data_IF_049263550578
#
_entry.id   IF_049263550578
#
_cell.length_a   1.000
_cell.length_b   1.000
_cell.length_c   1.000
_cell.angle_alpha   90.00
_cell.angle_beta   90.00
_cell.angle_gamma   90.00
#
_symmetry.space_group_name_H-M   'P 1'
#
loop_
_entity.id
_entity.type
_entity.pdbx_description
1 polymer ?
#
# COMPACT_ATOMS: atom_id res chain seq x y z
N UNK A 1 -25.32 0.80 4.40
CA UNK A 1 -26.05 1.50 5.18
C UNK A 1 -27.27 1.50 4.48
N UNK A 2 -27.35 2.30 2.98
CA UNK A 2 -28.69 3.09 3.06
C UNK A 2 -29.24 1.48 2.03
N UNK A 3 -28.68 1.20 1.11
CA UNK A 3 -28.85 -0.18 0.63
C UNK A 3 -29.75 -1.33 1.60
N UNK A 4 -29.43 -1.14 2.97
CA UNK A 4 -29.99 -1.98 3.99
C UNK A 4 -31.31 -1.23 4.50
N UNK A 5 -31.15 0.01 4.57
CA UNK A 5 -32.33 0.86 4.82
C UNK A 5 -33.29 0.74 3.15
N UNK A 6 -33.22 0.76 2.53
CA UNK A 6 -33.55 0.81 1.02
C UNK A 6 -34.75 -0.35 1.53
N UNK A 7 -33.99 -1.96 1.56
CA UNK A 7 -34.57 -3.21 1.61
C UNK A 7 -35.13 -3.64 2.53
N UNK A 8 -34.66 -3.25 3.86
CA UNK A 8 -35.67 -3.31 4.75
C UNK A 8 -36.91 -2.44 5.26
N UNK A 9 -36.89 -1.60 4.88
CA UNK A 9 -37.83 -0.17 4.90
C UNK A 9 -38.65 0.11 3.38
N UNK A 10 -38.13 -0.28 2.90
CA UNK A 10 -38.95 0.05 1.12
C UNK A 10 -38.69 1.30 0.87
N UNK A 11 -37.64 2.31 1.92
CA UNK A 11 -37.64 3.89 1.50
C UNK A 11 -36.96 4.00 0.01
N UNK A 12 -38.11 5.04 -0.39
CA UNK A 12 -37.27 5.74 -1.63
C UNK A 12 -35.97 6.90 -1.79
N UNK A 13 -35.79 7.28 -0.39
CA UNK A 13 -35.36 8.53 -0.33
C UNK A 13 -34.18 7.89 -0.24
N UNK A 14 -33.35 6.29 0.88
CA UNK A 14 -32.72 5.55 1.12
C UNK A 14 -32.26 5.36 0.03
N UNK A 15 -33.10 4.32 -1.21
CA UNK A 15 -32.37 3.61 -2.62
C UNK A 15 -31.97 4.92 -3.39
N UNK A 16 -32.30 6.41 -3.32
CA UNK A 16 -31.77 7.62 -4.07
C UNK A 16 -30.18 7.55 -3.88
N UNK A 17 -30.49 7.73 -2.06
CA UNK A 17 -28.92 8.04 -1.77
C UNK A 17 -28.13 6.75 -1.71
N UNK A 18 -28.62 5.41 -1.90
CA UNK A 18 -27.79 4.41 -2.21
C UNK A 18 -27.33 5.12 -3.78
N UNK A 19 -28.16 4.88 -4.43
CA UNK A 19 -27.93 5.22 -6.32
C UNK A 19 -26.90 6.30 -6.16
N UNK A 20 -26.46 7.33 -5.53
CA UNK A 20 -26.26 8.88 -5.49
C UNK A 20 -24.74 8.03 -5.18
N UNK A 21 -24.79 7.48 -3.96
CA UNK A 21 -23.02 7.05 -2.94
C UNK A 21 -22.50 5.85 -4.93
N UNK A 22 -23.04 5.03 -4.75
CA UNK A 22 -22.42 4.08 -5.84
C UNK A 22 -22.00 4.73 -7.14
N UNK A 23 -22.65 5.66 -7.64
CA UNK A 23 -22.47 5.99 -8.75
C UNK A 23 -21.21 6.85 -8.43
N UNK A 24 -20.75 7.97 -7.25
CA UNK A 24 -19.87 8.53 -6.57
C UNK A 24 -18.74 7.37 -6.18
N UNK A 25 -18.47 6.40 -6.12
CA UNK A 25 -17.76 5.27 -5.51
C UNK A 25 -17.12 4.96 -7.54
N UNK A 26 -18.07 4.52 -7.69
CA UNK A 26 -17.74 3.98 -9.21
C UNK A 26 -16.44 5.18 -10.03
N UNK A 27 -17.28 6.26 -9.97
CA UNK A 27 -16.42 7.55 -10.52
C UNK A 27 -14.70 7.32 -9.92
N UNK A 28 -15.27 7.77 -8.57
CA UNK A 28 -13.71 7.79 -7.90
C UNK A 28 -12.87 6.72 -8.07
N UNK A 29 -13.45 5.11 -8.27
CA UNK A 29 -12.62 4.47 -8.82
C UNK A 29 -11.70 4.65 -9.68
N UNK A 30 -11.82 5.33 -10.65
CA UNK A 30 -11.08 5.51 -11.90
C UNK A 30 -9.56 5.70 -11.67
N UNK A 31 -9.45 6.83 -10.90
CA UNK A 31 -8.42 7.77 -10.46
C UNK A 31 -7.19 6.67 -9.75
N UNK A 32 -8.09 6.04 -8.74
CA UNK A 32 -7.50 5.16 -7.83
C UNK A 32 -7.21 3.78 -8.78
N UNK A 33 -7.76 3.51 -9.20
CA UNK A 33 -7.25 1.87 -10.28
C UNK A 33 -5.79 3.13 -11.21
N UNK A 34 -5.91 4.01 -11.33
CA UNK A 34 -4.80 4.62 -12.59
C UNK A 34 -3.73 4.65 -11.06
N UNK A 35 -3.68 5.31 -10.35
CA UNK A 35 -2.81 4.76 -9.11
C UNK A 35 -2.37 3.65 -8.49
N UNK A 36 -3.11 3.04 -8.69
CA UNK A 36 -2.61 1.31 -7.79
C UNK A 36 -1.93 0.86 -9.13
N UNK A 37 -2.26 0.62 -10.60
CA UNK A 37 -1.56 0.41 -11.86
C UNK A 37 -0.08 0.92 -11.59
N UNK A 38 0.13 1.83 -11.75
CA UNK A 38 1.13 2.90 -11.55
C UNK A 38 2.12 2.36 -10.13
N UNK A 39 1.42 2.63 -9.09
CA UNK A 39 2.10 1.61 -7.67
C UNK A 39 2.73 0.29 -7.98
N UNK A 40 1.81 -0.65 -8.56
CA UNK A 40 2.02 -1.51 -9.16
C UNK A 40 3.30 -2.06 -9.53
N UNK A 41 4.46 -1.36 -9.89
CA UNK A 41 5.24 -1.23 -11.13
C UNK A 41 6.23 -1.08 -10.13
N UNK A 42 6.14 -1.04 -8.99
CA UNK A 42 7.38 -1.00 -8.39
C UNK A 42 7.26 -1.84 -7.01
N UNK A 43 6.23 -2.63 -7.13
CA UNK A 43 5.82 -3.95 -6.12
C UNK A 43 6.83 -5.02 -5.94
N UNK A 44 7.50 -5.00 -4.98
CA UNK A 44 8.66 -5.70 -5.07
C UNK A 44 8.22 -7.31 -5.05
N UNK A 45 8.93 -8.29 -5.51
CA UNK A 45 8.78 -10.04 -6.36
C UNK A 45 8.11 -10.03 -5.17
N UNK A 46 8.76 -10.43 -3.37
CA UNK A 46 7.56 -11.02 -2.38
C UNK A 46 6.04 -10.72 -2.35
N UNK A 47 5.85 -9.47 -2.94
CA UNK A 47 4.26 -8.99 -2.49
C UNK A 47 3.57 -9.01 -3.50
N UNK A 48 4.42 -9.29 -4.92
CA UNK A 48 3.31 -9.03 -6.20
C UNK A 48 2.25 -9.91 -6.10
N UNK A 49 2.52 -11.06 -5.89
CA UNK A 49 0.99 -12.25 -5.48
C UNK A 49 0.07 -11.41 -4.98
N UNK A 50 0.38 -10.65 -3.94
CA UNK A 50 -0.25 -10.09 -2.90
C UNK A 50 -1.62 -9.63 -3.60
N UNK A 51 -0.42 -8.13 -4.50
CA UNK A 51 -0.51 -7.00 -5.03
C UNK A 51 -1.69 -7.56 -6.33
N UNK A 52 -1.01 -8.36 -6.86
CA UNK A 52 -2.23 -8.94 -8.35
C UNK A 52 -3.50 -9.41 -8.04
N UNK A 53 -3.89 -10.39 -6.60
CA UNK A 53 -5.01 -10.61 -5.96
C UNK A 53 -5.86 -9.53 -5.60
N UNK A 54 -5.24 -8.72 -4.63
CA UNK A 54 -5.55 -7.23 -4.47
C UNK A 54 -6.57 -6.56 -5.78
N UNK A 55 -5.50 -6.50 -6.27
CA UNK A 55 -6.11 -5.56 -7.82
C UNK A 55 -7.24 -6.64 -8.50
N UNK A 56 -6.98 -7.93 -9.10
CA UNK A 56 -8.06 -8.71 -9.59
C UNK A 56 -9.39 -8.33 -8.52
N UNK A 57 -9.11 -8.53 -7.50
CA UNK A 57 -10.68 -8.70 -6.21
C UNK A 57 -11.16 -7.59 -6.52
N UNK A 58 -10.17 -6.37 -6.60
CA UNK A 58 -10.95 -4.86 -6.82
C UNK A 58 -11.51 -4.23 -8.28
N UNK A 59 -10.56 -5.19 -9.12
CA UNK A 59 -11.33 -5.23 -10.53
C UNK A 59 -12.95 -6.09 -10.30
N UNK A 60 -13.16 -7.08 -9.80
CA UNK A 60 -14.36 -7.54 -9.73
C UNK A 60 -15.59 -7.05 -8.95
N UNK A 61 -15.19 -6.21 -7.65
CA UNK A 61 -15.45 -5.34 -7.00
C UNK A 61 -16.26 -4.29 -7.91
N UNK A 62 -15.52 -3.59 -8.28
CA UNK A 62 -15.74 -2.87 -9.48
C UNK A 62 -17.17 -3.12 -10.55
N UNK A 63 -16.89 -4.18 -10.87
CA UNK A 63 -17.58 -4.90 -12.18
C UNK A 63 -19.15 -5.32 -11.47
N UNK A 64 -18.72 -5.76 -10.31
CA UNK A 64 -20.31 -5.95 -9.35
C UNK A 64 -21.01 -4.40 -8.84
N UNK A 65 -20.32 -3.49 -8.69
CA UNK A 65 -20.92 -2.00 -8.47
C UNK A 65 -21.38 -1.71 -9.93
N UNK A 66 -20.89 -1.81 -11.08
CA UNK A 66 -21.33 -1.11 -11.95
C UNK A 66 -22.45 -2.06 -12.69
N UNK A 67 -22.27 -3.41 -12.15
CA UNK A 67 -24.04 -3.97 -12.79
C UNK A 67 -24.70 -4.04 -11.42
N UNK A 68 -24.83 -3.52 -10.48
CA UNK A 68 -25.50 -3.45 -9.65
C UNK A 68 -26.34 -1.54 -9.65
N UNK A 69 -25.31 -1.02 -10.24
CA UNK A 69 -25.86 0.52 -11.04
C UNK A 69 -27.29 0.23 -12.44
N UNK A 70 -26.61 -1.32 -12.88
CA UNK A 70 -27.33 -1.75 -14.35
C UNK A 70 -28.71 -1.86 -13.50
N UNK A 71 -28.52 -3.00 -12.76
CA UNK A 71 -29.80 -3.37 -12.20
C UNK A 71 -31.00 -2.38 -11.73
N UNK A 72 -30.06 -1.40 -10.88
CA UNK A 72 -31.36 -0.38 -10.32
C UNK A 72 -32.31 0.54 -11.43
N UNK A 73 -30.81 1.03 -12.54
CA UNK A 73 -31.49 1.75 -13.81
C UNK A 73 -32.63 0.46 -14.53
N UNK A 74 -32.86 -0.82 -14.59
CA UNK A 74 -33.72 -1.39 -14.82
C UNK A 74 -34.71 -1.40 -13.77
N UNK A 75 -34.57 -0.85 -12.72
CA UNK A 75 -35.94 -0.89 -11.74
C UNK A 75 -35.81 -2.17 -11.03
N UNK A 76 -34.41 -3.15 -10.76
CA UNK A 76 -34.03 -4.18 -9.82
C UNK A 76 -33.80 -3.68 -8.93
N UNK A 77 -33.93 -2.43 -8.24
CA UNK A 77 -33.54 -2.54 -7.31
C UNK A 77 -33.21 -3.06 -5.98
N UNK A 78 -33.76 -4.37 -5.43
CA UNK A 78 -33.38 -5.54 -5.06
C UNK A 78 -32.08 -6.09 -5.20
N UNK A 79 -31.80 -6.18 -6.52
CA UNK A 79 -31.35 -6.90 -7.36
C UNK A 79 -29.71 -6.33 -6.97
N UNK A 80 -29.64 -4.88 -7.45
CA UNK A 80 -28.92 -4.06 -7.05
C UNK A 80 -28.20 -3.46 -5.65
N UNK A 81 -28.98 -3.69 -4.90
CA UNK A 81 -28.65 -3.88 -4.02
C UNK A 81 -27.78 -5.02 -2.93
N UNK A 82 -28.26 -5.94 -3.34
CA UNK A 82 -27.77 -7.13 -3.20
C UNK A 82 -26.14 -7.72 -3.54
N UNK A 83 -26.27 -6.71 -4.83
CA UNK A 83 -25.13 -6.46 -5.97
C UNK A 83 -23.81 -5.90 -5.11
N UNK A 84 -24.36 -4.98 -4.54
CA UNK A 84 -23.43 -3.62 -3.70
C UNK A 84 -23.47 -4.55 -2.40
N UNK A 85 -23.94 -5.16 -2.22
CA UNK A 85 -23.46 -5.89 -0.50
C UNK A 85 -22.71 -6.81 -0.48
N UNK A 86 -22.97 -7.78 -1.91
CA UNK A 86 -22.12 -8.82 -1.86
C UNK A 86 -20.48 -7.90 -2.15
N UNK A 87 -20.50 -6.96 -3.04
CA UNK A 87 -19.28 -6.19 -3.50
C UNK A 87 -18.52 -5.93 -2.50
N UNK A 88 -19.26 -5.36 -1.02
CA UNK A 88 -18.76 -4.58 -0.18
C UNK A 88 -17.77 -5.56 0.57
N UNK A 89 -18.93 -6.58 0.78
CA UNK A 89 -17.86 -7.92 1.31
C UNK A 89 -16.93 -8.34 1.02
N UNK A 90 -16.87 -8.24 -0.52
CA UNK A 90 -15.28 -8.63 -1.17
C UNK A 90 -14.30 -7.56 -1.30
N UNK A 91 -15.25 -6.13 -1.37
CA UNK A 91 -14.50 -5.02 -1.10
C UNK A 91 -13.30 -5.13 0.64
N UNK A 92 -14.19 -5.64 1.32
CA UNK A 92 -13.36 -6.09 2.91
C UNK A 92 -12.05 -7.00 2.90
N UNK A 93 -12.33 -8.17 1.99
CA UNK A 93 -11.29 -8.65 1.50
C UNK A 93 -10.11 -8.17 0.62
N UNK A 94 -10.36 -7.21 0.22
CA UNK A 94 -9.55 -6.62 -0.52
C UNK A 94 -8.69 -5.59 0.41
N UNK A 95 -9.88 -5.02 1.19
CA UNK A 95 -8.95 -4.11 2.23
C UNK A 95 -8.06 -4.51 3.08
N UNK A 96 -8.24 -5.77 3.54
CA UNK A 96 -6.84 -6.65 4.17
C UNK A 96 -5.80 -7.09 3.46
N UNK A 97 -6.12 -7.49 2.01
CA UNK A 97 -5.27 -7.51 1.41
C UNK A 97 -4.25 -6.63 0.88
N UNK A 98 -4.81 -5.57 1.01
CA UNK A 98 -4.12 -3.95 0.67
C UNK A 98 -3.09 -3.66 1.79
N UNK A 99 -4.33 -3.50 3.33
CA UNK A 99 -3.42 -3.39 4.23
C UNK A 99 -2.05 -4.31 4.73
N UNK A 100 -2.54 -5.70 4.33
CA UNK A 100 -0.91 -6.73 4.14
C UNK A 100 0.35 -6.23 3.25
N UNK A 101 0.04 -5.83 2.11
CA UNK A 101 0.70 -4.69 1.41
C UNK A 101 1.59 -3.78 2.14
N UNK A 102 1.02 -3.02 2.56
CA UNK A 102 1.45 -1.72 3.30
C UNK A 102 2.10 -2.44 4.76
N UNK A 103 1.49 -3.19 5.58
CA UNK A 103 2.03 -3.08 6.97
C UNK A 103 3.21 -4.46 7.01
N UNK A 104 3.07 -5.41 6.31
CA UNK A 104 3.54 -6.54 6.44
C UNK A 104 4.66 -6.65 5.32
N UNK A 105 4.46 -5.79 3.64
CA UNK A 105 5.28 -5.80 2.87
C UNK A 105 5.65 -4.73 2.89
N UNK A 106 5.32 -3.28 3.39
CA UNK A 106 5.88 -2.20 3.02
C UNK A 106 6.25 -1.37 2.00
N UNK A 107 4.84 -1.82 1.35
CA UNK A 107 5.08 -1.79 -0.12
C UNK A 107 4.57 -0.01 -0.37
N UNK A 108 5.48 1.31 -0.49
CA UNK A 108 5.18 2.24 -0.80
C UNK A 108 5.80 3.01 0.82
N UNK A 109 5.67 2.01 1.70
CA UNK A 109 6.46 2.62 3.00
C UNK A 109 7.47 2.95 3.22
N UNK A 110 8.43 1.96 2.90
CA UNK A 110 10.34 1.51 2.90
C UNK A 110 10.84 1.72 1.76
N UNK A 111 11.33 2.48 1.11
CA UNK A 111 12.12 1.93 0.25
C UNK A 111 13.70 1.73 0.57
N UNK A 112 14.11 1.28 1.84
CA UNK A 112 14.96 0.98 1.89
C UNK A 112 15.30 -0.73 1.70
N UNK A 113 14.50 -1.27 1.33
CA UNK A 113 13.86 -3.00 1.90
C UNK A 113 14.91 -3.64 0.77
N UNK A 114 15.35 -2.71 -0.25
CA UNK A 114 16.21 -3.89 -1.68
C UNK A 114 17.50 -4.18 -0.54
N UNK A 115 17.59 -3.68 0.18
CA UNK A 115 19.13 -4.03 0.98
C UNK A 115 18.95 -4.84 2.14
N UNK A 116 19.73 -6.42 1.94
CA UNK A 116 19.67 -6.93 2.82
C UNK A 116 19.53 -6.73 4.23
N UNK A 117 19.41 -7.46 5.36
CA UNK A 117 20.72 -7.89 6.64
C UNK A 117 21.19 -8.40 6.65
N UNK A 118 22.59 -8.31 7.17
CA UNK A 118 24.10 -8.96 7.61
C UNK A 118 23.21 -9.93 8.50
N UNK A 119 23.70 -11.47 8.73
CA UNK A 119 23.12 -12.08 9.65
C UNK A 119 23.90 -12.41 10.81
N UNK A 120 24.75 -11.99 10.54
CA UNK A 120 25.98 -11.69 11.93
C UNK A 120 27.13 -10.83 11.89
N UNK A 121 27.50 -10.81 13.17
CA UNK A 121 28.26 -9.43 13.20
C UNK A 121 29.89 -9.69 12.19
N UNK A 122 30.33 -8.68 11.89
CA UNK A 122 31.17 -8.63 10.65
C UNK A 122 32.44 -7.63 10.80
N UNK A 123 33.55 -7.45 10.77
CA UNK A 123 34.41 -6.39 10.60
C UNK A 123 34.21 -5.28 9.27
N UNK A 124 33.28 -4.45 9.40
CA UNK A 124 33.69 -3.50 8.57
C UNK A 124 34.82 -2.32 7.75
N UNK A 125 35.47 -2.02 8.70
CA UNK A 125 36.50 -1.30 8.93
C UNK A 125 37.26 -0.97 10.19
N UNK A 126 38.70 -0.51 9.89
CA UNK A 126 39.34 -0.07 11.32
C UNK A 126 38.62 0.83 12.19
N UNK A 127 38.86 0.94 13.64
CA UNK A 127 38.33 1.97 14.03
C UNK A 127 39.44 3.13 13.81
N UNK A 128 40.59 3.42 13.45
CA UNK A 128 41.13 4.78 13.28
C UNK A 128 40.53 4.77 11.96
N UNK A 129 40.48 4.67 11.07
CA UNK A 129 40.40 4.71 9.74
C UNK A 129 38.66 6.14 9.50
N UNK A 130 37.68 5.86 10.57
CA UNK A 130 36.77 6.48 11.04
C UNK A 130 37.03 7.48 11.82
N UNK A 131 37.10 8.65 11.33
CA UNK A 131 37.03 10.57 11.18
C UNK A 131 36.09 10.68 12.13
N UNK A 132 36.30 11.37 13.03
CA UNK A 132 35.21 12.43 14.08
C UNK A 132 34.55 13.00 12.92
N UNK A 133 33.06 13.22 13.16
CA UNK A 133 32.07 14.15 12.47
C UNK A 133 32.27 13.71 10.82
N UNK A 134 32.67 12.87 10.34
CA UNK A 134 32.76 12.37 8.92
C UNK A 134 31.92 10.96 8.67
N UNK A 135 31.09 11.45 8.03
CA UNK A 135 29.83 10.30 7.48
C UNK A 135 30.55 9.03 6.57
N UNK A 136 30.79 7.75 6.76
CA UNK A 136 31.17 7.07 6.20
C UNK A 136 30.43 5.89 5.49
N UNK A 137 30.04 5.42 4.27
CA UNK A 137 29.39 4.58 4.05
C UNK A 137 29.89 2.91 3.49
N UNK A 138 29.85 2.12 4.19
CA UNK A 138 30.63 0.70 4.38
C UNK A 138 29.40 -0.21 4.04
N UNK A 139 30.16 -1.37 3.01
CA UNK A 139 29.18 -2.67 2.92
C UNK A 139 29.26 -3.80 3.97
N UNK A 140 28.46 -3.88 4.23
CA UNK A 140 28.42 -5.63 5.16
C UNK A 140 27.24 -6.30 4.48
N UNK A 141 27.71 -7.07 3.61
CA UNK A 141 27.31 -8.52 2.94
C UNK A 141 25.83 -7.69 1.90
N UNK A 142 26.53 -6.69 1.12
CA UNK A 142 25.64 -6.29 0.38
C UNK A 142 24.09 -5.57 0.88
N UNK A 143 24.53 -5.18 2.22
CA UNK A 143 24.02 -4.23 3.21
C UNK A 143 24.71 -2.74 3.25
N UNK A 144 24.27 -1.74 2.68
CA UNK A 144 24.91 0.01 2.91
C UNK A 144 24.67 0.15 4.44
N UNK A 145 25.82 0.01 4.66
CA UNK A 145 25.55 0.94 6.37
C UNK A 145 26.75 2.16 6.35
N UNK A 146 25.77 3.06 6.98
CA UNK A 146 26.06 4.52 7.80
C UNK A 146 27.12 4.47 8.84
N UNK A 147 28.50 4.95 8.60
CA UNK A 147 29.25 4.93 9.97
C UNK A 147 29.19 6.19 10.27
N UNK A 148 29.31 6.52 11.68
CA UNK A 148 29.35 8.39 12.11
C UNK A 148 30.15 8.48 13.41
N UNK A 149 30.68 8.67 13.57
CA UNK A 149 31.72 8.95 14.67
C UNK A 149 31.46 10.52 15.47
N UNK A 150 30.63 10.75 16.71
CA UNK A 150 30.48 11.88 17.58
C UNK A 150 30.49 11.88 18.67
N UNK A 151 31.53 12.73 19.28
CA UNK A 151 32.30 12.50 20.65
C UNK A 151 32.68 11.20 21.18
N UNK A 152 33.45 10.47 20.70
CA UNK A 152 34.26 9.33 20.85
C UNK A 152 33.27 7.92 20.65
N UNK A 153 32.10 8.01 20.01
CA UNK A 153 31.04 7.16 20.06
C UNK A 153 30.59 6.58 18.42
N UNK A 154 30.67 5.55 18.44
CA UNK A 154 30.58 5.02 16.62
C UNK A 154 28.90 4.63 16.66
N UNK A 155 28.54 5.16 16.09
CA UNK A 155 26.87 4.76 15.85
C UNK A 155 27.06 4.42 14.11
N UNK A 156 26.20 3.18 13.55
CA UNK A 156 25.60 2.75 12.69
C UNK A 156 24.57 2.83 12.54
N UNK A 157 23.78 3.06 11.49
CA UNK A 157 22.92 2.88 11.02
C UNK A 157 22.35 2.17 9.50
N UNK A 158 21.42 1.84 9.08
CA UNK A 158 21.37 1.77 7.20
C UNK A 158 21.52 3.11 6.46
N UNK A 159 22.48 2.66 5.20
CA UNK A 159 22.90 4.16 4.78
C UNK A 159 21.57 4.90 3.69
N UNK A 160 20.30 4.10 3.58
CA UNK A 160 19.70 4.33 2.48
C UNK A 160 18.46 4.78 3.81
N UNK A 161 17.97 5.74 2.81
CA UNK A 161 16.51 6.70 3.39
C UNK A 161 15.57 5.94 3.23
N UNK A 162 14.62 5.53 4.43
CA UNK A 162 13.36 4.39 3.79
C UNK A 162 12.33 5.53 3.27
N UNK A 163 12.43 6.79 3.85
CA UNK A 163 11.65 7.75 2.86
C UNK A 163 11.37 7.70 1.31
N UNK A 164 12.36 7.78 0.51
CA UNK A 164 12.43 8.03 -0.58
C UNK A 164 14.21 7.68 -1.10
N UNK A 165 14.69 6.23 -0.56
CA UNK A 165 16.06 5.54 -0.86
C UNK A 165 17.24 6.47 -1.36
N UNK A 166 17.47 7.61 -0.82
CA UNK A 166 18.54 8.72 -0.63
C UNK A 166 19.51 7.95 -0.31
N UNK A 167 20.82 8.51 -0.55
CA UNK A 167 21.45 7.93 0.28
C UNK A 167 22.37 9.00 1.42
N UNK A 168 21.97 8.52 2.80
CA UNK A 168 22.36 9.13 4.17
C UNK A 168 23.70 10.07 3.79
N UNK A 169 24.98 8.91 3.69
CA UNK A 169 26.26 9.88 3.89
C UNK A 169 26.40 11.00 3.09
N UNK A 170 25.04 11.19 1.85
CA UNK A 170 25.58 12.64 1.45
C UNK A 170 24.57 13.65 2.00
N UNK A 171 23.85 13.64 3.20
CA UNK A 171 23.20 14.88 4.41
C UNK A 171 24.17 15.39 4.73
N UNK A 172 23.48 16.25 5.25
CA UNK A 172 24.17 17.34 6.18
C UNK A 172 24.50 16.56 8.12
N UNK A 173 24.89 16.46 8.84
CA UNK A 173 25.59 16.18 9.99
C UNK A 173 25.56 17.22 10.89
#
# INVERSE_FOLDING_TARGET
>A
IFDILALVNDDESARTTADALTKAGVVSAVPTALAGVTDFSTVPQPAASTATMHGLINSVVLGMYLASLQERKHGRHKTGAMLSLSALGLAGISAWLGGHLVYSYRVGVDHSQSEGQPEDWMPVMNASELQDETPVCVDAQGTRVLLYRMNGSTHAIGAVCSHAAGPLEEGTF
#
